data_IF_965362509963
#
_entry.id   IF_965362509963
#
_cell.length_a   1.000
_cell.length_b   1.000
_cell.length_c   1.000
_cell.angle_alpha   90.00
_cell.angle_beta   90.00
_cell.angle_gamma   90.00
#
_symmetry.space_group_name_H-M   'P 1'
#
loop_
_entity.id
_entity.type
_entity.pdbx_description
1 polymer ?
#
# COMPACT_ATOMS: atom_id res chain seq x y z
N UNK A 1 -19.94 13.67 -23.73
CA UNK A 1 -20.39 12.90 -23.19
C UNK A 1 -21.11 12.52 -23.31
N UNK A 2 -22.24 11.41 -23.95
CA UNK A 2 -23.78 11.46 -23.62
C UNK A 2 -24.07 10.94 -22.58
N UNK A 3 -25.45 11.11 -22.51
CA UNK A 3 -25.97 11.25 -20.89
C UNK A 3 -26.06 9.87 -20.31
N UNK A 4 -25.98 8.60 -20.80
CA UNK A 4 -26.11 7.55 -20.10
C UNK A 4 -24.70 7.61 -19.19
N UNK A 5 -23.52 7.89 -20.54
CA UNK A 5 -22.31 7.75 -19.56
C UNK A 5 -21.76 8.66 -18.78
N UNK A 6 -22.61 10.18 -18.99
CA UNK A 6 -22.64 11.07 -17.66
C UNK A 6 -23.64 10.53 -16.20
N UNK A 7 -24.46 9.72 -16.63
CA UNK A 7 -24.56 9.46 -15.15
C UNK A 7 -24.03 7.84 -14.70
N UNK A 8 -23.47 7.14 -15.88
CA UNK A 8 -22.69 5.99 -15.02
C UNK A 8 -21.62 6.89 -14.03
N UNK A 9 -20.95 7.26 -15.01
CA UNK A 9 -19.61 8.35 -14.33
C UNK A 9 -20.00 8.99 -12.87
N UNK A 10 -21.10 9.91 -12.98
CA UNK A 10 -21.56 9.95 -11.59
C UNK A 10 -22.05 9.64 -10.35
N UNK A 11 -22.31 8.46 -10.70
CA UNK A 11 -22.81 7.23 -9.68
C UNK A 11 -21.25 6.59 -9.49
N UNK A 12 -20.41 6.62 -10.33
CA UNK A 12 -19.11 6.20 -9.55
C UNK A 12 -18.25 7.12 -8.97
N UNK A 13 -18.45 7.86 -9.00
CA UNK A 13 -17.90 9.14 -8.24
C UNK A 13 -18.97 9.04 -6.60
N UNK A 14 -19.82 9.00 -6.72
CA UNK A 14 -20.71 8.89 -5.78
C UNK A 14 -20.02 8.34 -4.72
N UNK A 15 -20.09 6.30 -5.47
CA UNK A 15 -19.64 5.47 -5.01
C UNK A 15 -18.81 4.94 -4.15
N UNK A 16 -17.37 6.13 -4.92
CA UNK A 16 -15.73 5.88 -4.57
C UNK A 16 -16.33 6.91 -3.02
N UNK A 17 -16.67 8.01 -3.01
CA UNK A 17 -16.64 8.41 -2.13
C UNK A 17 -17.83 7.84 -0.42
N UNK A 18 -18.64 7.02 -0.94
CA UNK A 18 -19.53 6.62 -0.56
C UNK A 18 -18.34 4.89 0.44
N UNK A 19 -18.09 4.38 -0.53
CA UNK A 19 -16.75 3.30 -0.19
C UNK A 19 -15.66 3.74 0.29
N UNK A 20 -14.80 4.75 -0.05
CA UNK A 20 -14.11 5.69 1.17
C UNK A 20 -14.30 5.36 2.21
N UNK A 21 -15.97 6.47 2.46
CA UNK A 21 -16.64 6.49 4.60
C UNK A 21 -16.64 5.24 5.02
N UNK A 22 -17.01 4.13 4.58
CA UNK A 22 -17.14 2.83 4.91
C UNK A 22 -16.10 2.19 5.04
N UNK A 23 -14.88 2.67 4.35
CA UNK A 23 -13.64 2.13 4.21
C UNK A 23 -13.08 2.89 5.91
N UNK A 24 -12.88 3.80 5.80
CA UNK A 24 -12.62 4.17 7.11
C UNK A 24 -13.27 4.45 8.33
N UNK A 25 -14.17 3.94 7.95
CA UNK A 25 -15.47 3.51 9.22
C UNK A 25 -15.03 2.25 10.08
N UNK A 26 -14.97 1.37 8.98
CA UNK A 26 -14.32 -0.23 9.54
C UNK A 26 -13.44 -0.03 9.75
N UNK A 27 -11.73 0.40 9.26
CA UNK A 27 -10.34 0.86 9.75
C UNK A 27 -10.74 1.37 11.21
N UNK A 28 -11.52 2.09 11.37
CA UNK A 28 -11.69 2.87 12.84
C UNK A 28 -11.66 1.99 13.55
N UNK A 29 -12.94 1.34 13.60
CA UNK A 29 -13.69 0.36 14.14
C UNK A 29 -12.39 -0.72 14.63
N UNK A 30 -11.60 -1.20 13.37
CA UNK A 30 -10.82 -1.86 13.89
C UNK A 30 -9.74 -1.89 14.59
N UNK A 31 -9.19 -0.46 14.53
CA UNK A 31 -8.35 0.26 15.30
C UNK A 31 -8.46 0.69 16.96
N UNK A 32 -10.09 0.44 16.98
CA UNK A 32 -10.63 0.81 18.32
C UNK A 32 -10.88 -0.98 19.18
N UNK A 33 -10.23 -1.65 18.96
CA UNK A 33 -10.78 -3.52 18.83
C UNK A 33 -12.18 -3.34 19.22
N UNK A 34 -12.95 -2.74 18.13
CA UNK A 34 -14.64 -3.45 18.39
C UNK A 34 -15.22 -4.85 17.46
N UNK A 35 -14.22 -5.18 17.04
CA UNK A 35 -14.86 -6.43 16.50
C UNK A 35 -14.46 -7.97 17.29
N UNK A 36 -13.48 -8.06 18.27
CA UNK A 36 -13.37 -8.77 19.13
C UNK A 36 -12.16 -8.17 20.81
N UNK A 37 -12.49 -6.90 20.89
CA UNK A 37 -11.64 -6.61 22.08
C UNK A 37 -10.36 -6.02 22.17
N UNK A 38 -9.78 -6.62 20.74
CA UNK A 38 -8.25 -6.36 20.96
C UNK A 38 -8.20 -5.42 19.26
N UNK A 39 -7.32 -4.28 19.39
CA UNK A 39 -7.17 -3.82 18.62
C UNK A 39 -5.97 -4.14 17.33
N UNK A 40 -6.39 -3.95 16.42
CA UNK A 40 -5.17 -4.32 15.31
C UNK A 40 -3.65 -4.06 15.71
N UNK A 41 -3.32 -2.80 16.59
CA UNK A 41 -1.82 -2.84 16.96
C UNK A 41 -1.68 -3.88 18.07
N UNK A 42 -2.66 -4.15 19.38
CA UNK A 42 -2.83 -5.40 20.47
C UNK A 42 -2.58 -6.47 19.30
N UNK A 43 -3.25 -6.91 18.31
CA UNK A 43 -3.18 -8.30 17.48
C UNK A 43 -1.82 -7.95 16.72
N UNK A 44 -1.22 -7.50 16.42
CA UNK A 44 0.02 -7.00 15.75
C UNK A 44 1.15 -7.11 16.84
N UNK A 45 1.02 -6.99 17.80
CA UNK A 45 1.75 -6.96 19.18
C UNK A 45 2.08 -8.07 19.89
N UNK A 46 0.84 -8.91 19.49
CA UNK A 46 0.54 -9.66 20.25
C UNK A 46 1.59 -11.39 19.25
N UNK A 47 1.74 -11.24 17.46
CA UNK A 47 2.35 -11.79 16.85
C UNK A 47 3.38 -10.52 16.21
N UNK A 48 4.14 -10.01 17.23
CA UNK A 48 5.07 -9.64 16.69
C UNK A 48 6.28 -10.48 15.63
N UNK A 49 6.78 -10.15 14.74
CA UNK A 49 7.59 -10.35 13.64
C UNK A 49 8.86 -9.51 13.95
N UNK A 50 10.09 -10.16 13.03
CA UNK A 50 11.17 -9.69 13.22
C UNK A 50 10.99 -8.58 12.15
N UNK A 51 10.19 -8.58 11.15
CA UNK A 51 9.79 -7.16 10.22
C UNK A 51 8.47 -6.05 11.15
N UNK A 52 8.38 -6.56 12.20
CA UNK A 52 6.96 -5.52 12.44
C UNK A 52 7.56 -4.08 12.74
N UNK A 53 7.05 -2.91 12.05
CA UNK A 53 7.54 -1.69 11.84
C UNK A 53 7.09 -1.35 13.88
N UNK A 54 7.57 -0.15 14.24
CA UNK A 54 7.00 0.56 15.11
C UNK A 54 5.60 1.24 15.11
N UNK A 55 5.40 1.48 16.01
CA UNK A 55 3.65 1.78 15.68
C UNK A 55 3.64 3.24 15.41
N UNK A 56 4.31 4.27 15.11
CA UNK A 56 4.22 5.47 14.73
C UNK A 56 4.02 5.04 13.00
N UNK A 57 4.60 3.80 12.44
CA UNK A 57 4.77 3.74 11.13
C UNK A 57 4.00 3.87 10.31
N UNK A 58 2.12 3.36 10.71
CA UNK A 58 0.80 3.57 10.64
C UNK A 58 0.59 4.96 10.44
N UNK A 59 0.75 5.95 11.23
CA UNK A 59 0.32 7.24 10.41
C UNK A 59 1.07 7.48 9.22
N UNK A 60 1.54 6.56 8.11
CA UNK A 60 0.93 7.42 6.60
C UNK A 60 -0.23 6.62 6.11
N UNK A 61 -0.72 5.75 6.97
CA UNK A 61 -2.01 5.94 6.51
C UNK A 61 -3.29 7.20 6.61
N UNK A 62 -2.79 8.63 7.45
CA UNK A 62 -3.54 9.66 7.68
C UNK A 62 -3.22 10.47 6.14
N UNK A 63 -1.72 10.30 5.57
CA UNK A 63 -1.20 10.56 3.90
C UNK A 63 -1.97 10.11 2.70
N UNK A 64 -2.03 8.55 3.16
CA UNK A 64 -2.59 8.01 2.38
C UNK A 64 -4.13 7.94 1.68
N UNK A 65 -4.73 8.64 2.89
CA UNK A 65 -6.14 9.00 2.89
C UNK A 65 -6.54 9.64 3.07
N UNK A 66 -5.68 10.69 3.46
CA UNK A 66 -5.91 12.36 2.79
C UNK A 66 -6.14 12.75 1.56
N UNK A 67 -4.84 11.72 0.58
CA UNK A 67 -4.48 12.40 -0.66
C UNK A 67 -5.80 11.20 -1.78
N UNK A 68 -6.18 10.03 -1.05
CA UNK A 68 -7.38 9.57 -1.58
C UNK A 68 -8.48 10.22 -1.39
N UNK A 69 -8.87 11.35 -0.30
CA UNK A 69 -10.20 11.83 -0.05
C UNK A 69 -9.60 13.22 -1.29
N UNK A 70 -8.73 13.99 -1.36
CA UNK A 70 -8.60 14.39 -2.34
C UNK A 70 -8.67 14.30 -3.57
N UNK A 71 -8.37 13.02 -4.11
CA UNK A 71 -8.50 12.64 -5.76
C UNK A 71 -9.86 12.46 -5.78
N UNK A 72 -11.04 11.74 -4.80
CA UNK A 72 -11.73 11.43 -4.78
C UNK A 72 -12.72 12.66 -4.73
N UNK A 73 -12.63 13.42 -4.08
CA UNK A 73 -13.32 15.00 -3.96
C UNK A 73 -13.25 16.16 -5.25
N UNK A 74 -11.97 15.52 -5.71
CA UNK A 74 -11.69 16.02 -7.38
C UNK A 74 -12.35 15.31 -8.23
N UNK A 75 -12.69 13.78 -8.71
CA UNK A 75 -13.30 13.26 -9.18
C UNK A 75 -14.94 13.43 -8.94
N UNK A 76 -15.30 13.92 -7.87
CA UNK A 76 -17.02 14.12 -7.40
C UNK A 76 -16.78 15.65 -8.59
N UNK A 77 -16.49 16.87 -8.02
CA UNK A 77 -16.38 17.73 -8.67
C UNK A 77 -16.31 17.92 -10.43
N UNK A 78 -15.04 17.10 -10.82
CA UNK A 78 -14.65 16.98 -12.19
C UNK A 78 -15.74 16.36 -12.87
N UNK A 79 -16.43 15.54 -12.31
CA UNK A 79 -17.22 14.08 -13.20
C UNK A 79 -18.02 14.72 -14.31
N UNK A 80 -18.28 15.93 -14.68
CA UNK A 80 -19.15 16.08 -15.72
C UNK A 80 -18.03 16.81 -16.87
N UNK A 81 -16.41 16.54 -16.22
CA UNK A 81 -15.62 16.78 -17.17
C UNK A 81 -15.29 15.71 -18.06
N UNK A 82 -14.82 15.39 -19.50
CA UNK A 82 -14.96 14.28 -20.27
C UNK A 82 -13.22 13.56 -19.96
N UNK A 83 -12.23 13.82 -19.97
CA UNK A 83 -11.22 13.10 -19.78
C UNK A 83 -11.25 12.79 -18.17
N UNK A 84 -11.85 13.73 -17.14
CA UNK A 84 -11.53 13.08 -15.56
C UNK A 84 -12.39 11.81 -15.97
N UNK A 85 -13.95 12.28 -16.02
CA UNK A 85 -14.98 11.04 -16.33
C UNK A 85 -14.03 9.94 -16.86
N UNK A 86 -13.66 10.27 -17.71
CA UNK A 86 -13.02 8.60 -18.60
C UNK A 86 -11.77 8.12 -16.95
N UNK A 87 -10.86 8.76 -16.61
CA UNK A 87 -10.39 8.21 -15.23
C UNK A 87 -11.24 7.84 -14.37
N UNK A 88 -12.33 8.34 -13.86
CA UNK A 88 -13.24 8.00 -13.07
C UNK A 88 -13.74 6.17 -13.34
N UNK A 89 -14.37 6.00 -14.37
CA UNK A 89 -15.05 4.82 -15.29
C UNK A 89 -13.91 4.06 -14.88
N UNK A 90 -12.70 4.38 -15.61
CA UNK A 90 -11.13 2.86 -15.57
C UNK A 90 -11.29 2.75 -14.37
N UNK A 91 -11.23 3.95 -13.00
CA UNK A 91 -10.45 3.45 -11.77
C UNK A 91 -11.72 2.72 -10.90
N UNK A 92 -12.89 3.57 -10.72
CA UNK A 92 -13.65 3.57 -10.27
C UNK A 92 -14.08 1.61 -9.58
N UNK A 93 -14.32 1.06 -10.63
CA UNK A 93 -14.82 -0.83 -10.52
C UNK A 93 -13.99 -1.32 -9.71
N UNK A 94 -12.31 -1.33 -9.78
CA UNK A 94 -11.49 -1.68 -9.08
C UNK A 94 -11.39 -1.27 -7.77
N UNK A 95 -11.20 0.22 -7.35
CA UNK A 95 -11.57 0.97 -6.07
C UNK A 95 -12.03 0.66 -5.31
N UNK A 96 -13.49 0.15 -5.51
CA UNK A 96 -14.79 -0.21 -5.10
C UNK A 96 -14.21 -1.64 -4.39
N UNK A 97 -13.65 -2.30 -5.74
CA UNK A 97 -13.52 -3.74 -5.10
C UNK A 97 -12.40 -3.98 -4.16
N UNK A 98 -11.16 -2.84 -4.49
CA UNK A 98 -10.41 -2.58 -3.44
C UNK A 98 -10.86 -2.36 -1.89
N UNK A 99 -11.95 -1.48 -1.73
CA UNK A 99 -12.43 -0.55 -0.57
C UNK A 99 -13.04 -2.24 0.16
N UNK A 100 -13.85 -3.08 -0.94
CA UNK A 100 -14.43 -4.20 -0.15
C UNK A 100 -13.25 -5.28 0.45
N UNK A 101 -11.90 -5.65 -0.51
CA UNK A 101 -11.23 -6.33 0.09
C UNK A 101 -10.47 -5.82 1.06
N UNK A 102 -10.57 -4.51 1.34
CA UNK A 102 -9.83 -3.82 2.95
C UNK A 102 -10.48 -3.37 3.78
N UNK A 103 -12.00 -3.61 4.30
CA UNK A 103 -13.11 -3.83 4.45
C UNK A 103 -13.08 -5.09 4.98
N UNK A 104 -13.02 -6.21 4.48
CA UNK A 104 -13.22 -7.14 4.86
C UNK A 104 -11.80 -8.04 5.10
N UNK A 105 -10.54 -7.72 4.81
CA UNK A 105 -9.19 -7.68 5.20
C UNK A 105 -9.00 -7.63 6.78
N UNK A 106 -9.56 -6.21 7.06
CA UNK A 106 -9.74 -5.66 8.58
C UNK A 106 -10.60 -6.60 9.47
N UNK A 107 -11.82 -6.49 9.13
CA UNK A 107 -12.50 -7.99 9.84
C UNK A 107 -12.20 -9.25 10.26
N UNK A 108 -11.61 -9.96 9.13
CA UNK A 108 -11.20 -11.12 9.48
C UNK A 108 -9.65 -11.32 10.04
N UNK A 109 -9.01 -10.14 9.50
CA UNK A 109 -7.51 -10.35 10.51
C UNK A 109 -8.08 -9.97 11.84
N UNK A 110 -8.65 -8.60 12.36
CA UNK A 110 -9.19 -8.94 13.81
C UNK A 110 -9.91 -10.16 14.60
N UNK A 111 -10.31 -11.28 13.60
CA UNK A 111 -10.83 -12.60 14.15
C UNK A 111 -9.81 -13.74 13.80
N UNK A 112 -8.45 -12.91 13.73
CA UNK A 112 -7.02 -13.52 13.44
C UNK A 112 -7.13 -14.92 13.21
N UNK A 113 -7.87 -14.46 11.71
CA UNK A 113 -8.29 -15.38 10.67
C UNK A 113 -7.08 -15.32 9.50
N UNK A 114 -5.90 -14.99 9.89
CA UNK A 114 -4.28 -14.50 9.52
C UNK A 114 -4.48 -15.23 7.40
N UNK A 115 -4.45 -16.70 7.25
CA UNK A 115 -4.69 -17.47 6.22
C UNK A 115 -5.72 -16.83 5.57
N UNK A 116 -6.81 -16.57 5.78
CA UNK A 116 -7.80 -16.09 4.96
C UNK A 116 -7.79 -14.44 4.82
N UNK A 117 -6.79 -13.27 5.82
CA UNK A 117 -6.74 -12.34 5.56
C UNK A 117 -5.40 -11.75 4.81
N UNK A 118 -4.34 -13.23 4.92
CA UNK A 118 -3.91 -12.89 3.41
C UNK A 118 -4.26 -13.27 2.10
N UNK A 119 -5.03 -13.83 2.11
CA UNK A 119 -5.94 -13.83 0.29
C UNK A 119 -6.49 -12.58 0.41
N UNK A 120 -7.56 -11.97 1.33
CA UNK A 120 -8.04 -10.91 1.11
C UNK A 120 -7.17 -9.64 0.81
N UNK A 121 -5.83 -9.13 1.86
CA UNK A 121 -4.62 -8.11 1.22
C UNK A 121 -3.98 -8.63 -0.08
N UNK A 122 -3.55 -9.61 -0.41
CA UNK A 122 -3.60 -10.16 -1.67
C UNK A 122 -4.49 -9.54 -2.76
N UNK A 123 -5.98 -9.67 -2.80
CA UNK A 123 -7.17 -9.42 -3.29
C UNK A 123 -7.00 -7.73 -3.66
N UNK A 124 -6.58 -7.05 -2.17
CA UNK A 124 -6.87 -5.88 -2.15
C UNK A 124 -5.07 -5.42 -3.19
N UNK A 125 -3.94 -5.76 -2.94
CA UNK A 125 -2.87 -5.29 -3.68
C UNK A 125 -3.18 -5.29 -5.11
N UNK A 126 -3.83 -6.51 -5.28
CA UNK A 126 -3.66 -7.06 -7.03
C UNK A 126 -4.36 -5.96 -7.28
N UNK A 127 -5.72 -5.49 -6.50
CA UNK A 127 -6.67 -4.72 -7.36
C UNK A 127 -5.90 -3.11 -7.29
N UNK A 128 -5.11 -2.73 -6.60
CA UNK A 128 -4.33 -1.82 -6.03
C UNK A 128 -3.33 -1.27 -7.35
N UNK A 129 -2.30 -2.46 -7.54
CA UNK A 129 -1.45 -2.60 -8.81
C UNK A 129 -2.45 -2.41 -10.55
N UNK A 130 -3.34 -2.96 -10.12
CA UNK A 130 -4.35 -2.48 -11.46
C UNK A 130 -4.69 -1.51 -11.89
N UNK A 131 -5.09 -0.89 -10.98
CA UNK A 131 -5.20 0.78 -11.05
C UNK A 131 -4.22 1.59 -11.16
N UNK A 132 -2.96 1.07 -10.69
CA UNK A 132 -1.67 2.05 -10.79
C UNK A 132 -1.24 1.43 -12.28
N UNK A 133 -1.54 0.40 -12.42
CA UNK A 133 -0.92 0.12 -14.50
C UNK A 133 -2.02 0.41 -15.22
N UNK A 134 -3.30 0.90 -14.99
CA UNK A 134 -4.50 1.24 -16.10
C UNK A 134 -4.33 2.71 -15.87
N UNK A 135 -4.01 3.73 -14.57
CA UNK A 135 -3.48 5.33 -15.35
C UNK A 135 -2.26 5.04 -15.76
N UNK A 136 -1.35 4.78 -15.73
CA UNK A 136 0.15 4.67 -16.01
C UNK A 136 -0.17 3.99 -17.85
N UNK A 137 -0.66 3.29 -17.81
CA UNK A 137 -0.81 3.10 -19.77
C UNK A 137 -1.48 3.96 -20.52
N UNK A 138 -2.74 5.21 -19.87
CA UNK A 138 -3.48 5.73 -20.39
C UNK A 138 -3.04 7.47 -19.66
N UNK A 139 -1.87 7.49 -18.88
CA UNK A 139 -1.34 9.16 -18.64
C UNK A 139 -2.08 10.09 -19.57
N UNK A 140 -1.71 10.33 -20.93
CA UNK A 140 -1.94 10.87 -21.85
C UNK A 140 -3.47 11.43 -22.02
N UNK A 141 -4.43 10.76 -21.47
CA UNK A 141 -6.26 10.77 -21.95
C UNK A 141 -6.69 11.37 -21.14
N UNK A 142 -6.03 11.54 -19.59
CA UNK A 142 -6.63 12.27 -18.46
C UNK A 142 -5.66 12.98 -17.36
N UNK A 143 -5.94 13.84 -16.78
CA UNK A 143 -4.83 14.90 -15.56
C UNK A 143 -5.01 13.50 -14.99
N UNK A 144 -3.92 12.42 -14.92
CA UNK A 144 -3.66 11.23 -14.01
C UNK A 144 -2.98 11.77 -12.64
N UNK A 145 -1.79 13.10 -12.44
CA UNK A 145 -0.87 12.83 -11.86
C UNK A 145 -1.55 12.42 -9.55
N UNK A 146 -2.88 13.29 -9.63
CA UNK A 146 -3.04 13.47 -8.11
C UNK A 146 -3.26 11.86 -8.27
N UNK A 147 -4.26 11.18 -9.19
CA UNK A 147 -4.90 9.81 -8.60
C UNK A 147 -3.51 8.41 -9.19
N UNK A 148 -2.69 8.90 -9.71
CA UNK A 148 -1.69 8.62 -10.06
C UNK A 148 -0.65 8.37 -8.50
N UNK A 149 -0.48 9.10 -8.00
CA UNK A 149 0.33 9.43 -6.76
C UNK A 149 -0.64 8.61 -5.68
N UNK A 150 -1.48 9.60 -5.74
CA UNK A 150 -2.64 8.52 -4.50
C UNK A 150 -2.60 7.22 -4.46
N UNK A 151 -2.77 6.45 -5.65
CA UNK A 151 -3.05 4.60 -5.45
C UNK A 151 -1.60 4.39 -5.68
N UNK A 152 -0.37 4.89 -6.23
CA UNK A 152 0.90 4.49 -5.87
C UNK A 152 1.18 4.77 -4.87
N UNK A 153 1.07 5.48 -3.49
CA UNK A 153 1.62 5.46 -2.39
C UNK A 153 0.46 4.19 -1.26
N UNK A 154 -0.40 4.37 -1.91
CA UNK A 154 -1.45 3.40 -1.45
C UNK A 154 -1.08 1.78 -1.77
N UNK A 155 -0.90 1.53 -2.78
CA UNK A 155 -0.90 0.20 -3.70
C UNK A 155 0.30 -0.25 -3.02
N UNK A 156 1.87 1.13 -3.07
CA UNK A 156 2.90 0.26 -2.43
C UNK A 156 3.39 0.48 -1.15
N UNK A 157 2.56 1.49 0.04
CA UNK A 157 2.27 0.66 1.53
C UNK A 157 1.66 -0.66 1.42
N UNK A 158 0.14 -0.71 0.76
CA UNK A 158 -0.61 -2.22 1.06
C UNK A 158 0.72 -3.63 0.68
N UNK A 159 1.92 -3.45 -0.19
CA UNK A 159 2.93 -4.52 -0.84
C UNK A 159 3.66 -4.63 0.35
N UNK A 160 3.68 -3.98 1.73
CA UNK A 160 4.74 -4.19 2.34
C UNK A 160 3.87 -4.60 3.71
N UNK A 161 2.79 -3.83 3.73
CA UNK A 161 1.70 -4.70 4.42
C UNK A 161 1.17 -5.85 4.23
N UNK A 162 1.47 -6.28 2.85
CA UNK A 162 0.78 -7.62 2.41
C UNK A 162 2.13 -8.89 3.15
N UNK A 163 3.23 -8.48 2.98
CA UNK A 163 4.44 -8.91 3.50
C UNK A 163 4.54 -9.27 5.05
N UNK A 164 3.88 -8.15 5.37
CA UNK A 164 3.87 -8.11 7.07
C UNK A 164 2.69 -9.47 7.57
N UNK A 165 1.86 -9.20 6.83
CA UNK A 165 0.40 -10.05 7.38
C UNK A 165 0.98 -11.61 7.00
N UNK A 166 1.69 -11.60 5.92
CA UNK A 166 1.89 -12.85 5.30
C UNK A 166 2.87 -13.92 6.39
N UNK A 167 3.88 -13.14 6.73
CA UNK A 167 4.78 -13.61 7.86
C UNK A 167 4.75 -13.42 9.14
N UNK A 168 3.16 -12.77 9.81
CA UNK A 168 2.31 -12.89 10.40
C UNK A 168 1.42 -14.60 10.63
N UNK A 169 1.26 -14.44 9.42
CA UNK A 169 0.32 -16.10 8.90
C UNK A 169 1.40 -17.02 9.07
N UNK A 170 2.64 -17.08 8.86
CA UNK A 170 3.80 -18.30 8.45
C UNK A 170 4.14 -18.35 10.19
N UNK A 171 4.34 -17.37 11.15
CA UNK A 171 4.43 -17.17 12.95
C UNK A 171 2.79 -18.51 13.27
N UNK A 172 2.01 -17.62 12.72
CA UNK A 172 0.98 -18.44 13.26
C UNK A 172 0.68 -20.60 13.16
N UNK A 173 1.29 -20.34 11.78
CA UNK A 173 1.57 -21.43 11.00
C UNK A 173 2.80 -22.51 11.94
N UNK A 174 3.14 -21.96 12.30
CA UNK A 174 4.72 -22.53 13.06
C UNK A 174 5.48 -22.80 12.19
N UNK A 175 5.19 -22.27 11.03
CA UNK A 175 6.08 -22.95 10.08
C UNK A 175 8.18 -22.39 9.69
N UNK A 176 8.26 -23.58 9.84
CA UNK A 176 9.62 -24.47 10.35
C UNK A 176 10.68 -23.42 9.35
N UNK A 177 11.01 -22.27 8.67
CA UNK A 177 11.53 -22.04 7.51
C UNK A 177 12.42 -22.84 6.87
N UNK A 178 11.94 -24.05 6.43
CA UNK A 178 12.85 -24.79 5.80
C UNK A 178 14.18 -25.03 6.59
N UNK A 179 14.34 -24.91 7.78
CA UNK A 179 15.61 -25.24 8.91
C UNK A 179 16.31 -24.08 9.02
N UNK A 180 15.55 -22.84 8.28
CA UNK A 180 16.82 -21.66 8.39
C UNK A 180 16.00 -20.68 9.81
N UNK A 181 16.76 -20.13 10.29
CA UNK A 181 16.01 -18.80 11.17
C UNK A 181 15.54 -17.68 10.70
N UNK A 182 14.77 -17.29 11.50
CA UNK A 182 14.07 -16.42 11.46
C UNK A 182 14.44 -14.69 10.90
N UNK A 183 16.01 -14.59 11.62
CA UNK A 183 16.90 -13.57 11.13
C UNK A 183 17.00 -13.29 9.88
N UNK A 184 17.52 -14.93 9.43
CA UNK A 184 17.89 -15.02 7.83
C UNK A 184 16.58 -15.07 6.47
N UNK A 185 15.42 -15.33 7.46
CA UNK A 185 14.21 -14.94 6.36
C UNK A 185 14.14 -13.46 6.56
N UNK A 186 14.50 -12.59 7.47
CA UNK A 186 14.29 -11.78 7.70
C UNK A 186 15.10 -10.48 6.56
N UNK A 187 16.59 -10.95 6.58
CA UNK A 187 17.25 -10.54 5.60
C UNK A 187 16.50 -10.47 4.02
N UNK A 188 16.48 -12.35 4.18
CA UNK A 188 15.89 -12.59 2.56
C UNK A 188 14.92 -11.70 2.48
N UNK A 189 13.69 -11.87 3.14
CA UNK A 189 12.35 -11.06 2.66
C UNK A 189 12.61 -9.51 2.12
N UNK A 190 13.58 -8.54 3.03
CA UNK A 190 13.57 -7.30 2.98
C UNK A 190 14.50 -7.23 1.47
N UNK A 191 15.15 -8.05 0.61
CA UNK A 191 16.19 -8.22 -0.28
C UNK A 191 14.93 -8.74 -1.32
N UNK A 192 13.99 -9.20 -1.01
CA UNK A 192 12.92 -9.64 -1.74
C UNK A 192 12.01 -8.32 -2.00
N UNK A 193 12.04 -7.77 -1.17
CA UNK A 193 11.10 -6.12 -1.14
C UNK A 193 11.94 -5.34 -2.08
N UNK A 194 13.07 -5.31 -1.99
CA UNK A 194 14.04 -4.35 -2.38
C UNK A 194 14.13 -4.73 -4.25
N UNK A 195 14.13 -5.63 -4.11
CA UNK A 195 14.47 -6.55 -5.76
C UNK A 195 13.07 -6.54 -6.76
N UNK A 196 11.65 -6.14 -6.06
CA UNK A 196 10.47 -6.16 -6.15
C UNK A 196 10.42 -4.76 -6.47
N UNK A 197 10.87 -3.59 -5.53
CA UNK A 197 11.16 -1.96 -6.23
C UNK A 197 11.52 -1.72 -7.50
N UNK A 198 12.87 -2.53 -7.44
CA UNK A 198 13.89 -2.42 -8.73
C UNK A 198 13.50 -2.94 -9.93
N UNK A 199 12.46 -4.46 -10.11
CA UNK A 199 11.73 -4.80 -11.14
C UNK A 199 10.25 -3.68 -11.47
N UNK A 200 9.72 -3.31 -10.37
CA UNK A 200 8.62 -2.21 -10.45
C UNK A 200 9.41 -1.26 -11.17
N UNK A 201 10.21 -0.55 -11.09
CA UNK A 201 10.66 0.75 -11.38
C UNK A 201 11.25 0.82 -12.86
N UNK A 202 12.14 -0.32 -13.51
CA UNK A 202 12.05 -0.95 -14.61
C UNK A 202 10.90 -0.74 -15.35
N UNK A 203 9.90 -1.15 -14.77
CA UNK A 203 8.60 -1.37 -15.82
C UNK A 203 7.39 -0.27 -16.05
N UNK A 204 7.87 0.65 -14.77
CA UNK A 204 6.66 1.54 -14.59
C UNK A 204 7.37 2.79 -14.52
N UNK A 205 8.72 3.24 -14.27
CA UNK A 205 9.27 4.71 -13.99
C UNK A 205 8.77 5.51 -12.88
N UNK A 206 8.15 5.27 -12.28
CA UNK A 206 7.30 6.10 -11.49
C UNK A 206 8.22 5.92 -9.90
N UNK A 207 8.69 7.21 -9.94
CA UNK A 207 9.38 8.05 -8.56
C UNK A 207 9.11 7.70 -7.67
N UNK A 208 8.02 7.81 -6.97
CA UNK A 208 6.60 7.81 -5.69
C UNK A 208 6.44 6.27 -5.38
N UNK A 209 6.50 5.50 -6.14
CA UNK A 209 6.11 3.96 -5.18
C UNK A 209 7.27 3.18 -4.40
N UNK A 210 8.70 3.64 -4.34
CA UNK A 210 9.86 3.39 -3.64
C UNK A 210 9.33 4.00 -2.04
N UNK A 211 8.66 5.04 -1.83
CA UNK A 211 8.66 5.83 -0.96
C UNK A 211 8.11 5.11 0.86
N UNK A 212 7.22 4.42 0.66
CA UNK A 212 6.23 3.92 1.57
C UNK A 212 6.94 3.06 1.67
N UNK A 213 7.80 2.32 1.16
CA UNK A 213 8.38 0.98 1.90
C UNK A 213 9.46 1.61 2.00
N UNK A 214 10.52 2.64 1.80
CA UNK A 214 11.68 3.22 2.57
C UNK A 214 11.22 3.61 3.85
N UNK A 215 9.77 4.39 3.87
CA UNK A 215 9.05 4.63 5.21
C UNK A 215 8.88 3.44 6.15
N UNK A 216 8.53 2.37 5.72
CA UNK A 216 8.13 1.19 6.14
C UNK A 216 9.88 0.59 7.08
N UNK A 217 10.59 0.57 5.77
CA UNK A 217 11.90 0.00 6.25
C UNK A 217 12.27 0.73 7.93
N UNK A 218 12.34 2.22 7.35
CA UNK A 218 12.53 3.26 8.80
C UNK A 218 11.90 2.84 9.94
N UNK A 219 10.42 2.50 10.20
CA UNK A 219 9.79 1.90 10.78
C UNK A 219 10.49 0.46 11.88
N UNK A 220 10.43 -0.26 10.49
CA UNK A 220 11.40 -1.85 11.73
C UNK A 220 12.75 -1.45 11.73
N UNK A 221 13.13 -0.66 11.10
CA UNK A 221 14.80 -0.05 12.12
C UNK A 221 14.52 0.63 13.24
N UNK A 222 13.62 1.60 13.16
CA UNK A 222 13.33 1.99 14.52
C UNK A 222 12.39 0.95 15.49
N UNK A 223 12.12 0.26 15.70
CA UNK A 223 11.75 -1.01 16.16
C UNK A 223 12.72 -2.33 16.73
N UNK A 224 13.80 -1.92 16.08
CA UNK A 224 15.30 -2.12 16.54
C UNK A 224 15.99 -1.43 17.31
N UNK A 225 15.88 -0.31 16.28
CA UNK A 225 16.97 0.83 17.62
C UNK A 225 16.41 0.70 18.91
N UNK A 226 14.97 1.06 19.59
CA UNK A 226 14.51 1.01 20.52
C UNK A 226 14.44 0.14 21.53
N UNK A 227 14.86 -1.32 20.85
CA UNK A 227 15.29 -2.32 21.33
C UNK A 227 13.56 -3.22 21.55
N UNK A 228 13.16 -2.93 20.83
CA UNK A 228 11.52 -3.79 20.96
C UNK A 228 11.68 -4.80 20.21
N UNK A 229 12.61 -4.95 19.13
CA UNK A 229 12.84 -6.03 18.44
C UNK A 229 14.27 -6.44 18.40
N UNK A 230 14.48 -7.57 18.98
CA UNK A 230 16.29 -8.50 19.08
C UNK A 230 15.74 -9.68 18.42
N UNK A 231 17.01 -9.57 17.65
CA UNK A 231 16.65 -11.04 16.84
C UNK A 231 18.53 -11.02 17.18
N UNK A 232 18.33 -12.88 16.64
CA UNK A 232 20.47 -12.67 16.72
C UNK A 232 21.34 -12.22 15.71
N UNK A 233 21.23 -11.81 14.76
CA UNK A 233 21.58 -11.19 13.52
C UNK A 233 20.85 -9.87 13.48
N UNK A 234 20.64 -8.88 15.07
CA UNK A 234 19.69 -7.33 14.89
C UNK A 234 20.45 -6.39 14.34
N UNK A 235 22.12 -6.23 14.20
CA UNK A 235 23.01 -5.70 13.67
C UNK A 235 22.88 -5.43 12.65
N UNK A 236 23.34 -6.97 11.53
CA UNK A 236 23.01 -6.90 9.85
C UNK A 236 21.47 -6.75 9.50
N UNK A 237 20.74 -7.00 10.38
CA UNK A 237 18.80 -6.95 9.91
C UNK A 237 19.23 -4.95 9.78
N UNK A 238 19.59 -4.41 10.95
CA UNK A 238 19.42 -3.10 11.16
C UNK A 238 20.44 -2.40 9.82
N UNK A 239 21.49 -2.94 9.59
CA UNK A 239 22.42 -2.16 8.38
C UNK A 239 21.92 -2.72 7.15
N UNK A 240 20.67 -3.63 6.94
CA UNK A 240 20.06 -3.98 5.52
C UNK A 240 18.94 -3.20 5.22
N UNK A 241 18.12 -2.37 6.77
CA UNK A 241 17.58 -1.89 6.41
C UNK A 241 18.21 -0.49 6.20
N UNK A 242 18.93 0.31 6.62
CA UNK A 242 19.15 1.54 6.33
C UNK A 242 20.12 1.51 5.51
N UNK A 243 20.74 0.21 4.67
CA UNK A 243 21.25 0.40 2.76
C UNK A 243 19.73 0.18 2.02
N UNK A 244 19.00 -0.43 2.49
CA UNK A 244 17.31 -0.66 2.12
C UNK A 244 17.19 1.05 1.62
N UNK A 245 17.08 1.50 2.85
CA UNK A 245 16.81 2.89 2.63
C UNK A 245 17.13 3.92 1.54
N UNK A 246 18.44 3.55 1.90
CA UNK A 246 19.22 5.20 0.73
C UNK A 246 19.04 4.57 -0.45
N UNK A 247 19.19 3.03 -0.56
CA UNK A 247 18.64 2.40 -2.30
C UNK A 247 17.72 2.71 -2.64
N UNK A 248 16.42 2.70 -1.85
CA UNK A 248 15.43 3.16 -2.25
C UNK A 248 15.16 4.65 -2.61
N UNK A 249 15.84 5.42 -1.65
CA UNK A 249 15.69 7.32 -2.26
C UNK A 249 16.16 7.74 -3.39
N UNK A 250 17.57 6.69 -3.25
CA UNK A 250 18.45 7.01 -4.48
C UNK A 250 18.04 6.89 -5.84
N UNK A 251 17.00 5.65 -5.73
CA UNK A 251 16.41 4.84 -6.94
C UNK A 251 14.84 5.82 -7.09
N UNK A 252 14.10 5.95 -5.97
CA UNK A 252 13.43 7.22 -6.40
C UNK A 252 13.59 8.30 -7.20
N UNK A 253 14.77 9.14 -5.91
CA UNK A 253 15.35 10.41 -6.30
C UNK A 253 16.02 10.69 -8.32
N UNK A 254 16.46 9.46 -8.50
CA UNK A 254 17.25 8.80 -9.62
C UNK A 254 16.02 9.00 -10.60
N UNK A 255 14.80 8.10 -10.82
CA UNK A 255 13.98 7.97 -11.25
C UNK A 255 13.41 9.15 -11.37
N UNK A 256 13.02 9.97 -10.61
CA UNK A 256 12.26 11.78 -10.59
C UNK A 256 13.65 12.18 -11.66
N UNK A 257 14.70 12.29 -11.31
CA UNK A 257 15.59 13.30 -12.33
C UNK A 257 15.72 12.68 -13.80
N UNK A 258 15.51 11.32 -14.43
CA UNK A 258 15.07 10.73 -15.69
C UNK A 258 13.70 10.88 -15.79
N UNK A 259 12.84 11.15 -15.15
CA UNK A 259 11.48 11.57 -15.68
C UNK A 259 11.58 13.23 -15.95
N UNK A 260 12.45 14.11 -16.48
CA UNK A 260 12.60 15.11 -15.97
C UNK A 260 12.32 15.98 -15.09
N UNK A 261 12.21 16.00 -13.89
CA UNK A 261 11.84 16.34 -12.19
C UNK A 261 10.32 15.86 -12.31
N UNK A 262 9.92 14.66 -13.23
CA UNK A 262 8.51 14.51 -12.97
C UNK A 262 8.71 13.09 -12.03
N UNK A 263 7.27 12.64 -11.08
CA UNK A 263 7.23 11.55 -10.20
C UNK A 263 6.90 10.16 -11.60
N UNK A 264 6.54 10.61 -12.45
CA UNK A 264 5.96 9.67 -13.63
C UNK A 264 6.58 10.09 -14.78
N UNK A 265 7.15 8.80 -15.84
CA UNK A 265 7.86 9.78 -17.18
C UNK A 265 6.66 10.46 -17.78
N UNK A 266 7.35 11.55 -18.62
CA UNK A 266 6.74 12.06 -19.69
C UNK A 266 6.03 11.49 -20.49
N UNK A 267 5.07 11.53 -21.47
CA UNK A 267 4.60 10.80 -22.39
C UNK A 267 5.22 11.33 -23.87
N UNK A 268 6.26 10.40 -24.45
CA UNK A 268 6.42 10.89 -25.84
C UNK A 268 5.05 10.73 -26.89
N UNK A 269 4.72 12.43 -26.73
CA UNK A 269 4.12 12.69 -28.16
C UNK A 269 4.39 12.61 -29.57
#
# INVERSE_FOLDING_TARGET
>A
MDEKTRKKTTLFAILNLVFYFLTLGINSLGSTGFFNGMSQKDLSDKYMTLISPAPFTFSIWGVIYTLLLVTLVYFFIKRKDERVGKLIRLVSPLFIASAVFNMAWIIVFSYELLGISTLLILGLLFSLILIVKKITNNRDQFPSTLAGISFTLYSSWVFIATIVNTSLFLVQLEWNGFGLSDSIWTIAILFVAIGFVFFYLALYKNAAFPLPIAWAFFGIYSAYASGVLEASMATTIQAVLVAGIVLLLIASAWTYIKNDKGLFPKTTS
#
